data_IF_983633484175
#
_entry.id   IF_983633484175
#
_cell.length_a   1.000
_cell.length_b   1.000
_cell.length_c   1.000
_cell.angle_alpha   90.00
_cell.angle_beta   90.00
_cell.angle_gamma   90.00
#
_symmetry.space_group_name_H-M   'P 1'
#
loop_
_entity.id
_entity.type
_entity.pdbx_description
1 polymer ?
#
# COMPACT_ATOMS: atom_id res chain seq x y z
N UNK A 1 -10.76 6.18 57.83
CA UNK A 1 -11.65 5.35 56.82
C UNK A 1 -11.16 4.99 56.15
N UNK A 2 -11.38 3.77 55.72
CA UNK A 2 -10.70 2.84 54.57
C UNK A 2 -10.82 3.12 53.22
N UNK A 3 -10.89 4.14 52.27
CA UNK A 3 -10.53 4.21 51.29
C UNK A 3 -10.69 2.93 50.48
N UNK A 4 -11.51 2.02 50.02
CA UNK A 4 -11.59 0.95 49.66
C UNK A 4 -10.31 1.07 48.00
N UNK A 5 -9.33 0.64 48.08
CA UNK A 5 -8.77 1.12 46.94
C UNK A 5 -9.17 0.13 45.59
N UNK A 6 -9.46 0.51 44.11
CA UNK A 6 -9.93 -0.39 43.65
C UNK A 6 -9.01 -1.84 43.15
N UNK A 7 -9.31 -2.63 43.35
CA UNK A 7 -8.82 -3.87 42.74
C UNK A 7 -7.92 -3.75 41.52
N UNK A 8 -7.71 -2.78 40.43
CA UNK A 8 -6.90 -3.24 38.93
C UNK A 8 -5.61 -2.29 39.64
N UNK A 9 -5.82 -0.96 40.37
CA UNK A 9 -4.81 -0.34 41.06
C UNK A 9 -3.69 -1.32 42.06
N UNK A 10 -4.42 -1.74 42.43
CA UNK A 10 -3.71 -2.47 43.82
C UNK A 10 -2.78 -4.18 42.97
N UNK A 11 -3.26 -4.68 41.89
CA UNK A 11 -2.37 -5.11 40.81
C UNK A 11 -1.56 -4.64 39.95
N UNK A 12 -1.82 -3.99 39.72
CA UNK A 12 -0.97 -3.28 38.67
C UNK A 12 0.47 -2.55 39.93
N UNK A 13 -0.04 -1.85 40.81
CA UNK A 13 0.81 -1.60 41.87
C UNK A 13 1.44 -2.65 42.50
N UNK A 14 1.07 -4.26 42.66
CA UNK A 14 1.60 -5.37 43.28
C UNK A 14 2.73 -5.60 41.30
N UNK A 15 2.39 -5.48 40.58
CA UNK A 15 3.55 -5.77 39.63
C UNK A 15 4.44 -5.08 39.36
N UNK A 16 4.17 -3.79 39.20
CA UNK A 16 5.51 -2.89 39.61
C UNK A 16 5.80 -2.66 40.29
N UNK A 17 5.67 -3.53 41.63
CA UNK A 17 6.38 -3.06 43.26
C UNK A 17 6.28 -1.74 43.49
N UNK A 18 5.47 -0.65 43.57
CA UNK A 18 4.50 0.71 43.45
C UNK A 18 3.63 0.07 44.83
N UNK A 19 3.37 1.35 45.86
CA UNK A 19 2.17 1.85 46.53
C UNK A 19 1.35 1.85 45.60
N UNK A 20 -0.04 1.76 45.88
CA UNK A 20 -1.79 2.45 44.79
C UNK A 20 -1.28 3.52 44.48
N UNK A 21 -1.17 4.69 45.95
CA UNK A 21 -0.97 5.81 46.13
C UNK A 21 -0.43 6.84 44.92
N UNK A 22 1.17 6.12 45.30
CA UNK A 22 2.38 6.94 44.39
C UNK A 22 1.92 6.22 42.66
N UNK A 23 1.61 4.85 42.44
CA UNK A 23 1.18 4.21 41.25
C UNK A 23 0.33 5.19 40.57
N UNK A 24 -1.03 5.99 41.23
CA UNK A 24 -1.76 6.65 40.91
C UNK A 24 -1.67 8.51 40.44
N UNK A 25 -0.84 8.79 41.49
CA UNK A 25 0.09 9.95 41.36
C UNK A 25 0.73 10.30 40.19
N UNK A 26 1.81 9.00 40.12
CA UNK A 26 3.08 9.03 38.86
C UNK A 26 2.31 9.07 37.86
N UNK A 27 1.37 8.01 37.54
CA UNK A 27 0.74 7.60 35.96
C UNK A 27 -0.43 9.51 35.98
N UNK A 28 -1.06 9.64 36.70
CA UNK A 28 -1.48 10.77 36.13
C UNK A 28 -0.50 11.91 36.14
N UNK A 29 0.40 11.74 36.13
CA UNK A 29 1.66 13.33 36.01
C UNK A 29 2.33 12.75 34.21
N UNK A 30 2.35 11.42 34.00
CA UNK A 30 3.14 10.78 32.99
C UNK A 30 2.46 9.82 31.68
N UNK A 31 1.17 9.68 32.09
CA UNK A 31 1.01 8.65 31.37
C UNK A 31 -0.29 8.99 30.54
N UNK A 32 -0.75 10.60 30.77
CA UNK A 32 -1.89 11.07 29.88
C UNK A 32 -0.95 12.40 29.25
N UNK A 33 -1.22 12.30 27.72
CA UNK A 33 -0.79 13.63 26.88
C UNK A 33 -1.63 14.65 27.23
N UNK A 34 -0.94 15.85 28.29
CA UNK A 34 -1.84 16.75 29.06
C UNK A 34 -1.67 17.44 27.94
N UNK A 35 -3.13 18.56 27.56
CA UNK A 35 -3.41 19.44 27.47
C UNK A 35 -4.19 20.50 28.31
N UNK A 36 -3.21 21.81 28.06
CA UNK A 36 -3.99 22.20 28.93
C UNK A 36 -3.94 21.86 30.66
N UNK A 37 -4.75 23.01 31.81
CA UNK A 37 -5.23 22.53 32.85
C UNK A 37 -5.88 21.29 33.49
N UNK A 38 -6.02 20.01 32.25
CA UNK A 38 -7.15 19.02 32.65
C UNK A 38 -6.83 17.88 33.97
N UNK A 39 -7.50 17.88 34.44
CA UNK A 39 -7.16 17.28 36.10
C UNK A 39 -7.98 15.77 35.65
N UNK A 40 -7.01 14.71 35.76
CA UNK A 40 -7.17 13.38 34.87
C UNK A 40 -8.30 12.74 36.71
N UNK A 41 -9.27 12.17 36.05
CA UNK A 41 -9.90 11.28 36.88
C UNK A 41 -9.64 10.06 37.58
N UNK A 42 -9.95 9.57 38.37
CA UNK A 42 -9.42 8.20 38.42
C UNK A 42 -10.27 7.22 37.77
N UNK A 43 -11.45 7.40 37.49
CA UNK A 43 -12.04 6.88 36.08
C UNK A 43 -11.38 6.28 35.02
N UNK A 44 -10.79 7.88 34.66
CA UNK A 44 -9.92 7.56 33.29
C UNK A 44 -8.70 7.03 33.49
N UNK A 45 -8.09 6.92 34.87
CA UNK A 45 -6.89 6.53 35.00
C UNK A 45 -7.51 4.71 35.25
N UNK A 46 -8.29 4.39 35.45
CA UNK A 46 -8.87 3.06 35.81
C UNK A 46 -8.87 2.36 34.18
N UNK A 47 -9.19 3.10 33.45
CA UNK A 47 -10.09 2.70 32.17
C UNK A 47 -9.03 2.80 31.61
N UNK A 48 -7.53 3.45 31.67
CA UNK A 48 -6.43 2.96 30.93
C UNK A 48 -5.67 2.16 31.54
N UNK A 49 -5.88 1.83 32.84
CA UNK A 49 -5.06 0.24 34.09
C UNK A 49 -5.72 -0.92 33.08
N UNK A 50 -7.09 -0.83 32.76
CA UNK A 50 -7.86 -2.18 32.56
C UNK A 50 -6.63 -2.58 31.00
N UNK A 51 -6.94 -1.75 30.06
CA UNK A 51 -6.30 -1.39 28.93
C UNK A 51 -5.13 -2.38 28.84
N UNK A 52 -4.20 -1.54 29.95
CA UNK A 52 -2.74 -1.71 29.90
C UNK A 52 -2.64 -3.23 30.10
N UNK A 53 -3.67 -3.90 31.68
CA UNK A 53 -3.26 -5.31 32.40
C UNK A 53 -4.10 -6.32 31.02
N UNK A 54 -4.96 -5.67 30.04
CA UNK A 54 -5.54 -6.72 28.96
C UNK A 54 -4.73 -6.97 28.06
N UNK A 55 -3.93 -6.62 27.64
CA UNK A 55 -3.11 -6.54 26.49
C UNK A 55 -1.39 -6.32 27.22
N UNK A 56 -1.05 -6.60 28.49
CA UNK A 56 -0.17 -6.60 29.25
C UNK A 56 1.01 -5.19 28.95
N UNK A 57 0.36 -4.37 29.22
CA UNK A 57 1.43 -3.15 28.20
C UNK A 57 1.65 -1.97 29.10
N UNK A 58 3.14 -1.68 29.24
CA UNK A 58 3.66 -0.74 30.10
C UNK A 58 3.45 0.46 30.04
N UNK A 59 2.11 1.35 31.05
CA UNK A 59 2.24 2.62 30.77
C UNK A 59 3.49 3.59 31.61
N UNK A 60 4.16 3.20 32.05
CA UNK A 60 5.43 3.47 32.69
C UNK A 60 6.80 3.41 31.32
N UNK A 61 6.87 2.75 30.46
CA UNK A 61 7.58 2.87 29.25
C UNK A 61 6.76 3.49 27.98
N UNK A 62 5.74 3.92 27.90
CA UNK A 62 4.84 4.83 27.11
C UNK A 62 4.70 3.59 25.94
N UNK A 63 4.66 1.91 26.36
CA UNK A 63 3.68 1.48 25.47
C UNK A 63 2.03 1.72 25.55
N UNK A 64 1.59 2.27 26.28
CA UNK A 64 0.31 2.39 26.44
C UNK A 64 0.15 4.32 26.98
N UNK A 65 -0.30 4.90 26.55
CA UNK A 65 -0.85 6.29 27.27
C UNK A 65 -2.47 6.21 26.81
N UNK A 66 -3.00 7.88 27.44
CA UNK A 66 -4.05 8.08 26.89
C UNK A 66 -4.34 9.90 26.22
N UNK A 67 -5.44 9.67 25.52
CA UNK A 67 -5.86 11.16 25.21
C UNK A 67 -6.98 11.23 26.07
N UNK A 68 -7.36 12.47 26.80
CA UNK A 68 -8.72 13.10 27.20
C UNK A 68 -9.67 13.07 26.05
N UNK A 69 -10.79 12.19 26.06
CA UNK A 69 -11.77 12.82 25.24
C UNK A 69 -12.82 13.89 25.86
N UNK A 70 -13.33 14.51 25.34
CA UNK A 70 -14.34 15.91 25.45
C UNK A 70 -15.34 15.28 26.36
N UNK A 71 -15.89 14.09 26.01
CA UNK A 71 -17.16 13.63 26.85
C UNK A 71 -16.67 12.93 28.84
N UNK A 72 -15.59 13.32 28.67
CA UNK A 72 -15.46 12.98 30.50
C UNK A 72 -14.38 11.40 29.85
N UNK A 73 -14.42 10.96 28.50
CA UNK A 73 -14.24 9.59 28.44
C UNK A 73 -12.04 9.47 28.47
N UNK A 74 -11.66 8.53 27.47
CA UNK A 74 -10.15 8.52 27.32
C UNK A 74 -10.38 7.48 25.84
N UNK A 75 -9.19 8.15 25.10
CA UNK A 75 -8.92 7.20 24.21
C UNK A 75 -7.44 6.16 24.30
N UNK A 76 -7.13 5.22 24.46
CA UNK A 76 -6.26 4.39 24.49
C UNK A 76 -4.83 4.48 23.31
N UNK A 77 -4.09 4.87 23.41
CA UNK A 77 -3.14 5.10 22.35
C UNK A 77 -1.76 4.05 22.70
N UNK A 78 -1.48 3.07 21.93
CA UNK A 78 -0.07 2.22 21.90
C UNK A 78 0.88 2.51 20.92
N UNK A 79 1.39 2.62 21.69
CA UNK A 79 2.66 3.26 20.89
C UNK A 79 3.73 2.22 20.04
N UNK A 80 4.08 1.94 19.19
CA UNK A 80 4.96 1.30 18.15
C UNK A 80 5.41 0.22 18.90
N UNK A 81 6.19 0.54 20.04
CA UNK A 81 6.34 -0.38 20.69
C UNK A 81 5.73 -1.36 21.25
N UNK A 82 5.09 -0.45 22.02
CA UNK A 82 3.62 -1.34 22.51
C UNK A 82 2.85 -2.64 21.58
N UNK A 83 2.44 -2.19 20.43
CA UNK A 83 2.11 -3.02 19.07
C UNK A 83 3.14 -4.54 18.85
N UNK A 84 4.38 -3.92 18.47
CA UNK A 84 5.41 -5.03 18.73
C UNK A 84 5.50 -5.93 19.58
N UNK A 85 5.80 -5.38 20.77
CA UNK A 85 5.20 -6.26 22.09
C UNK A 85 4.03 -7.15 22.12
N UNK A 86 3.14 -6.79 22.19
CA UNK A 86 1.65 -7.70 21.99
C UNK A 86 1.66 -8.40 20.62
N UNK A 87 2.44 -8.42 19.98
CA UNK A 87 2.47 -9.16 18.39
C UNK A 87 3.56 -9.93 18.64
N UNK A 88 4.74 -9.98 19.52
CA UNK A 88 5.11 -10.72 19.71
C UNK A 88 5.59 -11.46 20.96
N UNK A 89 4.54 -11.45 21.66
CA UNK A 89 4.26 -12.16 23.00
C UNK A 89 2.78 -12.72 22.69
N UNK A 90 2.15 -12.68 21.25
CA UNK A 90 1.16 -13.49 21.03
C UNK A 90 1.39 -14.97 20.77
N UNK A 91 0.86 -16.15 21.43
CA UNK A 91 1.41 -17.23 21.15
C UNK A 91 1.99 -17.82 19.72
N UNK A 92 0.68 -17.49 18.95
CA UNK A 92 0.78 -17.88 16.80
C UNK A 92 1.42 -17.14 16.23
N UNK A 93 2.13 -16.27 17.01
CA UNK A 93 3.25 -14.98 15.83
C UNK A 93 3.46 -16.23 15.43
N UNK A 94 4.26 -15.88 13.53
CA UNK A 94 5.10 -16.44 13.11
C UNK A 94 5.98 -15.79 11.99
N UNK A 95 6.43 -14.46 12.85
CA UNK A 95 6.78 -13.76 11.33
C UNK A 95 5.80 -12.63 10.69
N UNK A 96 6.89 -11.28 10.27
CA UNK A 96 5.75 -10.34 9.50
C UNK A 96 6.88 -9.88 8.07
N UNK A 97 6.02 -9.79 7.09
CA UNK A 97 7.17 -9.68 5.83
C UNK A 97 6.50 -8.33 5.30
N UNK A 98 6.99 -7.61 4.42
CA UNK A 98 6.51 -5.94 4.32
C UNK A 98 6.36 -6.03 2.40
N UNK A 99 5.53 -6.11 1.97
CA UNK A 99 6.17 -5.46 0.35
C UNK A 99 5.33 -3.61 0.11
N UNK A 100 6.88 -3.25 -0.82
CA UNK A 100 6.67 -2.05 -1.19
C UNK A 100 5.93 -2.02 -2.61
N UNK A 101 5.46 -0.40 -2.73
CA UNK A 101 5.16 -0.12 -3.96
C UNK A 101 6.41 0.21 -4.84
N UNK A 102 5.79 -0.45 -6.05
CA UNK A 102 7.41 0.15 -7.22
C UNK A 102 7.42 1.65 -7.32
N UNK A 103 5.80 2.27 -7.60
CA UNK A 103 5.80 3.57 -7.15
C UNK A 103 6.39 4.43 -6.23
N UNK A 104 7.18 5.31 -6.87
CA UNK A 104 7.73 6.30 -5.25
C UNK A 104 7.12 7.68 -5.41
N UNK A 105 6.02 8.26 -4.34
CA UNK A 105 5.93 9.74 -4.76
C UNK A 105 6.53 10.56 -3.29
N UNK A 106 6.57 11.99 -4.06
CA UNK A 106 6.40 12.55 -2.97
C UNK A 106 5.41 13.60 -2.45
N UNK A 107 5.02 13.46 -0.94
CA UNK A 107 3.20 14.31 -0.64
C UNK A 107 4.19 15.32 -0.42
N UNK A 108 3.29 16.67 -0.43
CA UNK A 108 3.55 17.77 -0.35
C UNK A 108 4.03 17.99 1.11
N UNK A 109 5.02 18.72 1.33
CA UNK A 109 5.59 19.51 2.19
C UNK A 109 6.64 18.15 3.15
N UNK A 110 6.52 16.77 2.63
CA UNK A 110 7.67 15.73 2.65
C UNK A 110 9.05 16.06 2.34
N UNK A 111 9.62 15.53 3.35
CA UNK A 111 11.30 16.01 3.26
C UNK A 111 11.87 14.81 2.52
N UNK A 112 11.21 14.01 2.02
CA UNK A 112 11.59 12.94 1.87
C UNK A 112 10.39 11.73 1.24
N UNK A 113 11.04 11.18 -0.66
CA UNK A 113 10.25 10.41 -1.35
C UNK A 113 10.05 9.06 -0.25
N UNK A 114 8.49 8.60 -0.57
CA UNK A 114 8.00 7.54 -0.33
C UNK A 114 7.23 6.74 -1.20
N UNK A 115 6.61 5.56 -0.53
CA UNK A 115 6.16 4.50 -1.16
C UNK A 115 5.13 4.75 -1.12
N UNK A 116 4.20 4.69 -2.38
CA UNK A 116 2.48 4.79 -2.37
C UNK A 116 1.82 3.82 -1.85
N UNK A 117 2.32 3.26 -1.61
CA UNK A 117 1.59 1.96 -0.63
C UNK A 117 2.41 1.22 0.42
N UNK A 118 3.07 0.68 1.38
CA UNK A 118 3.15 -0.55 2.34
C UNK A 118 1.95 -1.14 2.59
N UNK A 119 2.49 -2.98 2.12
CA UNK A 119 1.49 -4.28 2.41
C UNK A 119 2.42 -4.85 3.89
N UNK A 120 2.08 -5.00 4.80
CA UNK A 120 2.28 -6.36 5.64
C UNK A 120 1.60 -7.35 5.52
N UNK A 121 2.45 -8.16 5.75
CA UNK A 121 2.08 -9.75 5.25
C UNK A 121 2.25 -10.71 6.84
N UNK A 122 1.14 -10.33 7.76
CA UNK A 122 1.28 -11.56 8.98
C UNK A 122 1.06 -13.03 9.28
N UNK A 123 2.00 -13.55 9.11
CA UNK A 123 1.95 -15.57 8.94
C UNK A 123 1.67 -15.47 10.60
N UNK A 124 0.94 -16.60 10.93
CA UNK A 124 0.60 -16.96 12.32
C UNK A 124 0.35 -18.64 11.96
N UNK A 125 0.90 -19.39 12.87
CA UNK A 125 1.31 -20.34 13.32
C UNK A 125 -0.17 -21.33 13.35
N UNK A 126 -1.28 -21.15 13.49
CA UNK A 126 -2.75 -21.23 13.61
C UNK A 126 -3.23 -21.25 12.15
N UNK A 127 -3.11 -20.35 11.17
CA UNK A 127 -3.35 -20.61 9.67
C UNK A 127 -2.79 -20.94 8.47
N UNK A 128 -3.01 -21.35 7.44
CA UNK A 128 -2.44 -21.66 6.31
C UNK A 128 -2.58 -20.54 5.40
N UNK A 129 -2.72 -19.90 5.42
CA UNK A 129 -3.16 -18.17 4.65
C UNK A 129 -2.73 -16.97 5.98
N UNK A 130 -1.32 -15.90 5.35
CA UNK A 130 -1.09 -14.93 6.05
C UNK A 130 -2.29 -14.03 6.04
N UNK A 131 -2.48 -13.21 7.19
CA UNK A 131 -3.00 -11.80 6.90
C UNK A 131 -2.17 -10.66 5.95
N UNK A 132 -2.55 -10.03 5.13
CA UNK A 132 -2.37 -9.32 4.52
C UNK A 132 -3.50 -7.81 4.68
N UNK A 133 -2.62 -6.70 4.73
CA UNK A 133 -3.41 -5.61 5.18
C UNK A 133 -2.24 -4.57 4.21
N UNK A 134 -2.98 -3.27 3.46
CA UNK A 134 -2.22 -2.29 2.57
C UNK A 134 -2.64 -1.31 3.35
N UNK A 135 -1.76 -0.26 3.63
CA UNK A 135 -2.17 0.99 3.84
C UNK A 135 -1.18 1.98 2.56
N UNK A 136 -2.16 2.67 2.00
CA UNK A 136 -1.58 3.64 1.05
C UNK A 136 -1.30 5.09 1.65
N UNK A 137 -0.40 5.75 1.03
CA UNK A 137 0.14 6.77 1.22
C UNK A 137 -0.42 8.39 1.26
N UNK A 138 -0.97 8.05 0.54
CA UNK A 138 -2.12 9.59 0.25
C UNK A 138 -3.15 9.60 1.24
N UNK A 139 -3.86 8.26 2.13
CA UNK A 139 -4.98 8.21 2.80
C UNK A 139 -3.99 8.18 4.38
N UNK A 140 -2.53 8.02 4.58
CA UNK A 140 -2.35 8.02 5.65
C UNK A 140 -1.27 9.12 6.15
N UNK A 141 -0.88 9.61 5.22
CA UNK A 141 0.30 10.97 5.37
C UNK A 141 -0.42 11.84 5.88
N UNK A 142 0.19 12.43 6.77
CA UNK A 142 -0.30 13.95 7.45
C UNK A 142 0.73 15.34 6.99
N UNK A 143 0.07 15.91 6.65
CA UNK A 143 0.89 17.27 6.08
C UNK A 143 1.10 18.44 7.53
N UNK A 144 2.49 19.12 6.78
CA UNK A 144 2.92 19.61 8.16
C UNK A 144 1.59 20.53 9.15
N UNK A 145 1.51 20.57 9.99
CA UNK A 145 0.36 21.38 10.69
C UNK A 145 0.70 22.55 11.65
N UNK A 146 -0.22 23.45 11.19
CA UNK A 146 0.15 24.95 12.34
C UNK A 146 -0.17 25.08 13.42
N UNK A 147 1.03 25.54 14.12
CA UNK A 147 0.61 25.82 14.92
C UNK A 147 0.02 27.00 15.93
N UNK A 148 -1.22 26.93 16.62
CA UNK A 148 -2.35 27.76 16.94
C UNK A 148 -1.67 28.70 17.67
N UNK A 149 -1.04 29.01 18.25
CA UNK A 149 -0.42 29.86 19.54
C UNK A 149 0.69 31.72 18.14
N UNK A 150 1.46 30.45 17.31
CA UNK A 150 2.54 30.91 16.57
C UNK A 150 2.58 31.13 15.38
N UNK A 151 1.37 30.83 15.15
CA UNK A 151 0.74 30.87 13.34
C UNK A 151 2.20 30.04 12.26
N UNK A 152 2.90 29.14 13.47
CA UNK A 152 4.19 28.85 12.19
C UNK A 152 3.41 27.22 11.59
N UNK A 153 4.16 26.77 10.47
CA UNK A 153 3.98 25.57 10.25
C UNK A 153 4.65 24.52 10.68
N UNK A 154 4.39 23.88 11.55
CA UNK A 154 5.66 23.21 11.99
C UNK A 154 6.00 21.34 11.39
N UNK A 155 7.03 21.20 11.33
CA UNK A 155 7.49 19.72 10.57
C UNK A 155 6.95 18.64 11.79
N UNK A 156 6.24 17.61 11.12
CA UNK A 156 6.75 16.23 11.86
C UNK A 156 6.89 15.15 12.14
N UNK A 157 6.96 13.90 12.09
CA UNK A 157 7.37 12.69 11.62
C UNK A 157 7.00 12.33 10.68
N UNK A 158 5.88 12.56 10.09
CA UNK A 158 5.66 12.35 8.30
C UNK A 158 6.52 13.39 8.07
N UNK A 159 6.81 14.63 8.47
CA UNK A 159 7.90 14.92 7.39
C UNK A 159 9.29 14.73 6.94
N UNK A 160 10.01 13.89 8.00
CA UNK A 160 11.42 13.78 8.20
C UNK A 160 11.37 12.54 7.95
N UNK A 161 10.44 11.41 7.94
CA UNK A 161 10.56 9.71 8.09
C UNK A 161 9.14 9.25 7.33
N UNK A 162 9.00 9.68 6.05
CA UNK A 162 7.77 8.99 5.98
C UNK A 162 7.53 7.83 5.98
N UNK A 163 8.44 7.21 5.18
CA UNK A 163 8.74 6.03 4.83
C UNK A 163 8.61 4.85 6.31
N UNK A 164 9.01 5.38 6.98
CA UNK A 164 8.92 4.66 8.34
C UNK A 164 7.78 5.31 9.05
N UNK A 165 6.78 5.71 8.61
CA UNK A 165 5.74 6.26 9.63
C UNK A 165 4.79 5.20 8.67
N UNK A 166 4.48 5.13 7.32
CA UNK A 166 3.83 4.41 6.79
C UNK A 166 3.67 3.06 6.79
N UNK A 167 5.08 2.65 7.09
CA UNK A 167 5.45 1.20 7.69
C UNK A 167 5.01 1.11 8.88
N UNK A 168 4.39 1.55 9.40
CA UNK A 168 4.30 1.85 11.34
C UNK A 168 2.76 1.37 11.11
N UNK A 169 1.97 2.19 10.08
CA UNK A 169 0.30 2.20 10.15
C UNK A 169 0.02 0.80 9.48
N UNK A 170 0.70 0.55 8.58
CA UNK A 170 0.44 -0.86 7.63
C UNK A 170 0.80 -2.07 8.57
N UNK A 171 1.67 -1.90 9.53
CA UNK A 171 2.10 -2.86 10.17
C UNK A 171 1.16 -2.87 11.49
N UNK A 172 0.65 -1.72 12.02
CA UNK A 172 -0.21 -1.86 12.91
C UNK A 172 -1.70 -2.25 12.70
N UNK A 173 -2.37 -2.00 11.28
CA UNK A 173 -3.43 -2.35 10.94
C UNK A 173 -3.45 -3.77 10.63
N UNK A 174 -2.18 -4.36 10.22
CA UNK A 174 -2.23 -5.66 10.10
C UNK A 174 -1.97 -6.77 11.08
N UNK A 175 -1.81 -5.95 12.48
CA UNK A 175 -1.56 -6.90 13.84
C UNK A 175 -2.61 -6.71 14.76
N UNK A 176 -3.68 -5.53 14.28
CA UNK A 176 -5.24 -5.32 14.16
C UNK A 176 -5.84 -6.16 14.02
N UNK A 177 -5.80 -6.46 12.56
CA UNK A 177 -6.68 -7.27 11.92
C UNK A 177 -6.10 -8.84 12.10
N UNK A 178 -5.29 -9.39 12.19
CA UNK A 178 -4.47 -10.51 12.33
C UNK A 178 -4.74 -11.38 13.51
N UNK A 179 -4.60 -10.61 14.82
CA UNK A 179 -4.82 -10.74 16.26
C UNK A 179 -6.09 -10.33 16.73
N UNK A 180 -6.78 -9.62 16.00
CA UNK A 180 -8.09 -9.42 16.32
C UNK A 180 -8.01 -8.19 17.84
N UNK A 181 -6.51 -7.50 17.33
CA UNK A 181 -6.74 -6.40 18.78
C UNK A 181 -7.72 -5.38 18.66
N UNK A 182 -8.75 -4.72 19.77
CA UNK A 182 -9.90 -3.86 19.92
C UNK A 182 -9.13 -3.06 21.12
N UNK A 183 -10.16 -1.73 20.76
CA UNK A 183 -10.13 -1.12 21.84
C UNK A 183 -8.66 0.04 22.38
N UNK A 184 -7.77 -0.48 21.28
CA UNK A 184 -6.17 0.52 21.68
C UNK A 184 -6.21 0.96 20.23
N UNK A 185 -5.94 2.12 20.00
CA UNK A 185 -5.28 3.05 18.74
C UNK A 185 -3.59 3.28 18.57
N UNK A 186 -3.51 3.46 17.28
CA UNK A 186 -2.08 4.42 16.80
C UNK A 186 -2.87 5.86 17.28
N UNK A 187 -1.73 6.81 17.31
CA UNK A 187 -1.51 8.37 17.89
C UNK A 187 -2.25 9.18 17.05
N UNK A 188 -2.12 8.39 15.49
CA UNK A 188 -2.69 9.34 14.33
C UNK A 188 -4.46 9.08 14.47
N UNK A 189 -4.51 7.96 14.52
CA UNK A 189 -6.09 7.50 14.85
C UNK A 189 -6.77 7.94 16.34
N UNK A 190 -6.14 7.85 16.94
CA UNK A 190 -6.38 8.66 18.42
C UNK A 190 -6.82 10.53 17.90
N UNK A 191 -5.92 10.89 17.33
CA UNK A 191 -5.86 12.62 17.30
C UNK A 191 -7.18 12.30 16.41
N UNK A 192 -7.37 12.11 15.23
CA UNK A 192 -8.54 11.36 14.36
C UNK A 192 -9.97 11.62 15.30
N UNK A 193 -9.86 10.71 16.45
CA UNK A 193 -11.25 9.97 17.02
C UNK A 193 -11.36 12.02 17.77
N UNK A 194 -10.37 12.26 18.20
CA UNK A 194 -10.56 13.71 19.11
C UNK A 194 -10.79 14.74 18.52
N UNK A 195 -10.51 14.74 17.49
CA UNK A 195 -10.62 15.90 16.91
C UNK A 195 -11.95 15.73 15.51
N UNK A 196 -12.69 14.51 15.39
CA UNK A 196 -14.27 14.18 15.14
C UNK A 196 -14.91 14.82 15.80
N UNK A 197 -14.50 14.21 17.09
CA UNK A 197 -15.34 14.78 18.26
C UNK A 197 -15.35 16.27 18.56
N UNK A 198 -14.79 17.18 17.84
CA UNK A 198 -14.62 18.52 17.77
C UNK A 198 -15.99 18.94 16.74
N UNK A 199 -15.92 18.49 15.31
CA UNK A 199 -16.25 18.73 14.86
C UNK A 199 -18.20 17.93 14.41
N UNK A 200 -18.14 17.19 15.35
CA UNK A 200 -19.91 16.60 15.02
C UNK A 200 -20.68 17.34 16.17
N UNK A 201 -20.88 18.52 15.80
CA UNK A 201 -22.30 19.09 15.58
C UNK A 201 -22.88 18.61 14.36
N UNK A 202 -24.37 18.18 14.42
CA UNK A 202 -24.77 17.33 14.03
C UNK A 202 -24.94 17.62 12.61
N UNK A 203 -23.93 17.02 11.83
CA UNK A 203 -24.08 17.32 10.10
C UNK A 203 -25.20 16.03 9.38
N UNK A 204 -25.58 16.68 8.49
CA UNK A 204 -26.39 15.76 8.01
C UNK A 204 -25.78 14.74 7.27
N UNK A 205 -25.84 13.48 7.26
CA UNK A 205 -24.95 12.36 6.48
C UNK A 205 -25.38 12.87 5.34
N UNK A 206 -24.88 13.14 4.50
CA UNK A 206 -24.68 12.50 3.25
C UNK A 206 -24.41 11.38 2.34
N UNK A 207 -25.17 10.88 1.89
CA UNK A 207 -25.01 9.86 1.20
C UNK A 207 -23.85 9.17 0.64
N UNK A 208 -23.13 8.27 1.07
CA UNK A 208 -21.87 7.83 0.40
C UNK A 208 -21.95 7.24 -0.80
N UNK A 209 -21.61 7.68 -2.12
CA UNK A 209 -21.73 7.07 -3.11
C UNK A 209 -21.11 6.18 -3.43
N UNK A 210 -21.46 4.34 -3.82
CA UNK A 210 -20.74 3.88 -4.09
C UNK A 210 -19.99 3.79 -5.35
N UNK A 211 -18.62 3.83 -5.23
CA UNK A 211 -18.08 3.71 -6.76
C UNK A 211 -17.42 2.18 -6.80
N UNK A 212 -18.14 1.33 -7.86
CA UNK A 212 -17.79 0.09 -7.79
C UNK A 212 -16.49 0.05 -8.42
N UNK A 213 -15.46 -0.77 -7.71
CA UNK A 213 -14.05 -1.28 -8.59
C UNK A 213 -14.21 -2.69 -9.22
N UNK A 214 -14.61 -2.11 -10.39
CA UNK A 214 -14.70 -3.25 -11.36
C UNK A 214 -13.31 -4.23 -11.68
N UNK A 215 -13.20 -5.20 -11.25
CA UNK A 215 -12.36 -5.96 -11.15
C UNK A 215 -12.08 -6.09 -12.90
N UNK A 216 -11.23 -5.80 -13.98
CA UNK A 216 -10.79 -6.18 -15.24
C UNK A 216 -10.03 -7.76 -15.04
N UNK A 217 -10.79 -8.87 -15.21
CA UNK A 217 -10.46 -9.94 -16.71
C UNK A 217 -10.09 -9.08 -17.84
N UNK A 218 -9.37 -9.74 -18.65
CA UNK A 218 -9.07 -9.02 -19.78
C UNK A 218 -10.84 -9.80 -20.64
N UNK A 219 -11.39 -8.85 -21.24
CA UNK A 219 -12.26 -9.55 -22.19
C UNK A 219 -11.93 -8.13 -23.44
N UNK A 220 -11.86 -8.83 -24.35
CA UNK A 220 -11.77 -9.11 -26.23
C UNK A 220 -12.35 -7.78 -26.46
N UNK A 221 -11.75 -7.47 -27.94
CA UNK A 221 -11.47 -6.11 -28.56
C UNK A 221 -12.76 -5.39 -28.76
N UNK A 222 -14.00 -5.49 -28.83
CA UNK A 222 -15.11 -5.62 -29.31
C UNK A 222 -16.08 -4.58 -28.70
N UNK A 223 -15.96 -3.43 -27.78
CA UNK A 223 -16.25 -2.58 -27.46
C UNK A 223 -15.37 -1.09 -27.23
N UNK A 224 -14.06 -0.60 -27.65
CA UNK A 224 -13.97 0.58 -28.07
C UNK A 224 -14.61 0.90 -28.91
N UNK A 225 -15.17 1.80 -28.49
CA UNK A 225 -15.96 3.13 -29.92
C UNK A 225 -17.77 3.59 -28.68
N UNK A 226 -17.54 3.38 -27.68
CA UNK A 226 -18.57 5.04 -27.16
C UNK A 226 -18.12 5.40 -25.52
N UNK A 227 -17.00 6.33 -25.85
CA UNK A 227 -17.13 7.32 -24.54
C UNK A 227 -15.78 8.08 -24.66
N UNK A 228 -16.32 9.37 -25.51
CA UNK A 228 -15.26 10.43 -25.30
C UNK A 228 -15.23 11.18 -24.47
N UNK A 229 -14.05 11.22 -23.64
CA UNK A 229 -14.24 12.53 -22.41
C UNK A 229 -14.15 13.45 -22.97
N UNK A 230 -14.83 14.87 -22.14
CA UNK A 230 -14.94 16.09 -22.71
C UNK A 230 -13.10 17.11 -22.32
N UNK A 231 -12.71 17.85 -23.48
CA UNK A 231 -11.68 18.41 -23.71
C UNK A 231 -10.72 19.25 -22.67
N UNK A 232 -9.64 18.63 -22.39
CA UNK A 232 -8.75 19.17 -21.78
C UNK A 232 -8.35 20.72 -22.33
N UNK A 233 -8.37 21.58 -22.13
CA UNK A 233 -8.03 22.80 -22.60
C UNK A 233 -6.24 22.57 -23.18
N UNK A 234 -6.01 22.68 -24.95
CA UNK A 234 -4.88 22.10 -24.72
C UNK A 234 -3.87 23.46 -24.80
N UNK A 235 -3.15 23.66 -24.79
CA UNK A 235 -1.69 24.84 -24.83
C UNK A 235 -1.56 25.10 -26.37
N UNK A 236 -1.83 26.26 -26.67
CA UNK A 236 -1.51 26.50 -28.60
C UNK A 236 -0.20 26.31 -28.68
N UNK A 237 0.16 25.43 -29.81
CA UNK A 237 0.73 24.83 -30.48
C UNK A 237 1.05 25.75 -32.14
N UNK A 238 2.81 26.31 -32.02
CA UNK A 238 3.23 26.81 -33.77
C UNK A 238 2.73 25.93 -34.58
N UNK A 239 1.48 25.88 -35.57
CA UNK A 239 1.38 24.82 -36.90
C UNK A 239 2.73 24.88 -37.58
N UNK A 240 3.09 26.04 -38.11
CA UNK A 240 4.15 26.23 -39.04
C UNK A 240 5.28 25.47 -38.54
N UNK A 241 5.59 25.52 -37.55
CA UNK A 241 7.03 24.77 -36.80
C UNK A 241 6.66 23.36 -36.95
N UNK A 242 5.31 22.43 -36.66
CA UNK A 242 5.11 21.40 -36.84
C UNK A 242 5.08 20.88 -38.68
N UNK A 243 4.51 21.79 -38.93
CA UNK A 243 3.93 21.39 -40.69
C UNK A 243 5.53 21.01 -41.25
N UNK A 244 6.19 22.43 -40.91
CA UNK A 244 8.07 21.98 -41.44
C UNK A 244 8.44 20.75 -41.19
N UNK A 245 8.49 19.99 -40.07
CA UNK A 245 9.45 19.02 -39.59
C UNK A 245 8.12 17.72 -40.48
N UNK A 246 7.13 18.11 -40.52
CA UNK A 246 6.09 16.62 -40.85
C UNK A 246 6.24 16.52 -42.20
N UNK A 247 6.18 17.64 -43.10
CA UNK A 247 6.70 17.55 -44.89
C UNK A 247 8.31 16.89 -44.84
N UNK A 248 9.55 17.36 -44.27
CA UNK A 248 10.41 17.08 -44.05
C UNK A 248 10.44 14.89 -44.00
N UNK A 249 9.76 15.18 -42.78
CA UNK A 249 9.28 13.18 -42.48
C UNK A 249 8.55 12.42 -43.45
N UNK A 250 7.60 13.41 -44.06
CA UNK A 250 6.81 12.86 -45.54
C UNK A 250 7.86 12.02 -46.46
N UNK A 251 8.62 13.60 -46.63
CA UNK A 251 9.34 13.30 -47.80
C UNK A 251 10.25 11.91 -47.71
N UNK A 252 11.12 12.02 -46.55
CA UNK A 252 12.04 10.58 -45.79
C UNK A 252 11.07 9.73 -46.17
N UNK A 253 9.63 9.36 -45.48
CA UNK A 253 8.94 8.43 -45.29
C UNK A 253 8.44 7.66 -46.71
N UNK A 254 8.20 8.56 -48.08
CA UNK A 254 7.96 8.30 -49.66
C UNK A 254 8.76 7.50 -49.83
N UNK A 255 10.08 7.60 -49.46
CA UNK A 255 11.55 7.45 -50.37
C UNK A 255 12.03 6.14 -49.59
N UNK A 256 11.86 6.17 -48.63
CA UNK A 256 12.13 4.80 -47.78
C UNK A 256 11.09 3.60 -47.44
N UNK A 257 10.13 4.15 -47.81
CA UNK A 257 8.89 3.32 -47.14
C UNK A 257 9.17 2.53 -45.86
N UNK A 258 9.34 4.06 -44.99
CA UNK A 258 9.43 3.61 -43.74
C UNK A 258 8.55 4.23 -42.93
N UNK A 259 7.23 4.30 -43.14
CA UNK A 259 5.97 5.00 -42.01
C UNK A 259 6.16 4.66 -40.93
N UNK A 260 6.05 3.70 -40.43
CA UNK A 260 6.07 3.36 -39.12
C UNK A 260 7.73 3.89 -38.20
N UNK A 261 8.53 4.12 -38.67
CA UNK A 261 9.51 4.93 -37.93
C UNK A 261 9.27 6.31 -37.88
N UNK A 262 8.46 7.34 -39.28
CA UNK A 262 7.98 8.51 -38.82
C UNK A 262 6.86 8.67 -37.80
N UNK A 263 6.19 7.58 -37.74
CA UNK A 263 4.94 7.57 -36.71
C UNK A 263 5.57 7.40 -35.32
N UNK A 264 7.02 6.74 -35.32
CA UNK A 264 7.60 7.01 -34.00
C UNK A 264 8.49 7.91 -33.80
N UNK A 265 8.84 8.93 -34.93
CA UNK A 265 9.55 10.27 -34.51
C UNK A 265 9.14 11.19 -34.18
N UNK A 266 7.16 11.24 -34.80
CA UNK A 266 6.59 11.84 -33.92
C UNK A 266 5.91 11.90 -32.68
N UNK A 267 6.01 10.39 -32.45
CA UNK A 267 5.54 10.21 -30.71
C UNK A 267 6.70 10.79 -29.65
N UNK A 268 8.23 10.70 -30.49
CA UNK A 268 8.71 10.92 -29.20
C UNK A 268 9.05 12.32 -29.18
N UNK A 269 8.57 13.37 -29.68
CA UNK A 269 9.14 14.57 -30.34
C UNK A 269 7.94 15.86 -30.31
N UNK A 270 6.33 15.46 -30.18
CA UNK A 270 5.78 16.01 -30.17
C UNK A 270 4.74 15.09 -29.23
N UNK A 271 3.87 16.29 -28.17
CA UNK A 271 2.91 15.32 -26.94
C UNK A 271 1.52 16.53 -27.10
N UNK A 272 0.11 16.03 -26.98
CA UNK A 272 -0.75 16.67 -27.11
C UNK A 272 -1.22 16.78 -28.34
N UNK A 273 -1.82 18.66 -28.54
CA UNK A 273 -2.27 18.35 -29.71
C UNK A 273 -1.52 18.53 -30.51
N UNK A 274 -0.22 19.00 -30.91
CA UNK A 274 0.69 19.00 -31.95
C UNK A 274 0.81 17.40 -32.51
N UNK A 275 1.18 16.71 -31.58
CA UNK A 275 1.33 15.30 -31.55
C UNK A 275 0.06 14.99 -32.63
N UNK A 276 -1.56 14.95 -32.15
CA UNK A 276 -2.27 14.44 -33.07
C UNK A 276 -2.33 15.50 -34.36
N UNK A 277 -2.21 16.21 -34.31
CA UNK A 277 -1.88 17.14 -36.02
C UNK A 277 -0.83 16.60 -36.91
N UNK A 278 0.06 16.21 -36.31
CA UNK A 278 1.63 15.92 -36.85
C UNK A 278 1.39 14.39 -37.31
N UNK A 279 0.26 13.75 -36.57
CA UNK A 279 -0.30 12.16 -36.55
C UNK A 279 -0.94 12.43 -38.00
N UNK A 280 -1.80 12.93 -37.93
CA UNK A 280 -3.20 13.33 -39.04
C UNK A 280 -3.16 13.78 -40.69
N UNK A 281 -1.60 14.55 -40.02
CA UNK A 281 -1.19 15.11 -41.44
C UNK A 281 0.05 13.79 -42.18
N UNK A 282 0.30 13.07 -41.39
CA UNK A 282 1.85 12.43 -41.54
C UNK A 282 0.53 10.50 -42.71
N UNK A 283 -0.67 10.61 -41.56
CA UNK A 283 -0.87 9.44 -42.09
C UNK A 283 -2.10 9.70 -43.50
N UNK A 284 -2.65 11.29 -43.90
CA UNK A 284 -3.20 11.77 -45.28
C UNK A 284 -1.99 11.24 -46.12
N UNK A 285 -0.65 11.67 -45.98
CA UNK A 285 0.24 11.53 -47.01
C UNK A 285 0.42 9.92 -47.13
N UNK A 286 0.34 9.02 -45.99
CA UNK A 286 0.62 7.63 -46.52
C UNK A 286 -0.79 7.01 -47.03
N UNK A 287 -1.74 7.69 -46.95
CA UNK A 287 -3.28 7.26 -47.80
C UNK A 287 -2.79 8.11 -49.62
N UNK A 288 -2.27 8.84 -49.59
CA UNK A 288 -2.22 9.47 -50.67
C UNK A 288 -1.48 8.80 -51.44
N UNK A 289 0.01 8.12 -50.75
CA UNK A 289 0.85 7.95 -51.62
C UNK A 289 0.42 6.24 -51.79
N UNK A 290 -0.86 5.87 -51.18
CA UNK A 290 -0.54 4.10 -51.26
C UNK A 290 -1.78 4.32 -52.66
N UNK A 291 -2.61 5.24 -52.19
CA UNK A 291 -4.04 5.41 -53.52
C UNK A 291 -3.05 5.86 -55.03
N UNK A 292 -1.79 6.22 -54.98
CA UNK A 292 -1.35 6.41 -56.09
C UNK A 292 -0.28 5.43 -57.18
N UNK A 293 -0.28 4.33 -56.38
CA UNK A 293 0.27 2.72 -57.16
C UNK A 293 -0.84 2.34 -57.78
N UNK A 294 -1.86 3.14 -58.60
CA UNK A 294 -2.57 2.01 -59.21
C UNK A 294 -3.51 2.56 -61.07
N UNK A 295 -1.93 2.58 -61.39
CA UNK A 295 -2.49 3.18 -63.04
C UNK A 295 -1.16 2.67 -63.88
N UNK A 296 -1.36 1.81 -64.85
CA UNK A 296 0.22 1.86 -66.10
C UNK A 296 0.32 0.34 -65.43
N UNK A 297 0.32 -0.63 -66.47
CA UNK A 297 0.11 -1.56 -67.82
C UNK A 297 1.90 -1.40 -67.88
N UNK A 298 2.01 -3.17 -68.12
CA UNK A 298 2.25 -4.04 -69.23
C UNK A 298 3.48 -3.54 -69.94
N UNK A 299 4.30 -4.73 -70.60
CA UNK A 299 4.18 -5.95 -70.57
C UNK A 299 5.79 -6.61 -70.60
N UNK A 300 5.75 -7.84 -70.20
CA UNK A 300 6.27 -8.85 -71.67
C UNK A 300 6.41 -10.37 -70.70
N UNK A 301 5.83 -10.96 -71.69
CA UNK A 301 6.59 -13.21 -71.49
C UNK A 301 7.67 -13.76 -71.04
N UNK A 302 7.50 -14.46 -70.40
CA UNK A 302 7.21 -15.89 -70.63
C UNK A 302 7.92 -16.73 -70.04
N UNK A 303 7.26 -17.93 -69.77
CA UNK A 303 7.68 -19.63 -69.83
C UNK A 303 8.94 -19.91 -68.67
N UNK A 304 8.44 -20.92 -67.89
CA UNK A 304 8.02 -22.56 -68.27
C UNK A 304 7.73 -23.49 -66.65
N UNK A 305 7.08 -23.80 -66.43
CA UNK A 305 6.52 -25.23 -66.17
C UNK A 305 7.22 -25.81 -64.90
N UNK A 306 6.56 -26.31 -63.97
CA UNK A 306 7.03 -27.68 -63.28
C UNK A 306 6.21 -28.08 -62.05
N UNK A 307 5.11 -28.35 -62.61
CA UNK A 307 4.58 -29.77 -61.49
C UNK A 307 4.87 -29.69 -60.14
N UNK A 308 3.27 -29.89 -59.61
CA UNK A 308 2.77 -30.80 -58.42
C UNK A 308 3.64 -32.25 -58.26
N UNK A 309 3.93 -32.89 -57.39
CA UNK A 309 3.21 -33.54 -56.11
C UNK A 309 4.51 -34.78 -54.96
N UNK A 310 3.94 -34.43 -54.31
CA UNK A 310 4.04 -35.42 -53.44
C UNK A 310 5.30 -36.47 -52.52
N UNK A 311 5.56 -37.01 -51.63
CA UNK A 311 6.03 -38.42 -50.73
C UNK A 311 7.21 -38.00 -49.83
N UNK A 312 6.51 -38.27 -48.44
CA UNK A 312 7.05 -38.98 -47.51
C UNK A 312 8.30 -39.05 -46.58
N UNK A 313 8.00 -38.84 -45.22
CA UNK A 313 8.71 -39.26 -44.44
C UNK A 313 9.77 -40.22 -44.29
N UNK A 314 11.15 -40.24 -43.59
CA UNK A 314 11.15 -41.20 -42.67
C UNK A 314 11.04 -40.51 -41.43
N UNK A 315 10.62 -41.46 -40.19
CA UNK A 315 10.98 -41.39 -39.06
C UNK A 315 12.05 -41.60 -38.54
N UNK A 316 13.15 -41.42 -37.39
CA UNK A 316 13.89 -42.60 -36.15
C UNK A 316 13.25 -42.17 -34.57
N UNK A 317 13.42 -43.11 -34.21
CA UNK A 317 12.89 -43.12 -32.79
C UNK A 317 13.84 -42.85 -31.92
N UNK A 318 13.40 -42.58 -31.00
CA UNK A 318 13.42 -42.71 -29.11
C UNK A 318 14.73 -44.26 -28.89
N UNK A 319 15.15 -43.42 -27.48
CA UNK A 319 15.70 -44.53 -26.60
C UNK A 319 15.74 -43.86 -25.09
N UNK A 320 14.60 -44.96 -24.78
CA UNK A 320 14.21 -44.98 -23.14
C UNK A 320 15.78 -45.31 -22.47
N UNK A 321 15.96 -45.14 -21.29
CA UNK A 321 16.55 -46.14 -20.05
C UNK A 321 15.91 -46.26 -18.47
N UNK A 322 15.61 -46.92 -18.09
CA UNK A 322 15.03 -47.11 -16.64
C UNK A 322 16.33 -47.69 -15.82
N UNK A 323 15.93 -47.05 -14.66
CA UNK A 323 16.25 -48.03 -13.37
C UNK A 323 15.51 -48.33 -12.29
N UNK A 324 15.04 -49.45 -11.90
CA UNK A 324 14.76 -50.25 -10.62
C UNK A 324 14.68 -49.53 -9.37
N UNK A 325 13.91 -49.98 -8.61
CA UNK A 325 13.35 -50.17 -7.01
C UNK A 325 14.10 -51.28 -6.16
N UNK A 326 14.53 -50.61 -4.82
CA UNK A 326 14.32 -52.10 -3.57
C UNK A 326 14.14 -51.28 -1.97
N UNK A 327 13.20 -51.97 -1.89
CA UNK A 327 12.55 -51.96 0.12
C UNK A 327 13.33 -53.14 -0.04
N UNK A 328 13.02 -53.74 1.62
CA UNK A 328 12.16 -53.05 2.17
C UNK A 328 12.91 -53.43 4.08
N UNK A 329 12.11 -52.89 5.29
CA UNK A 329 12.00 -53.61 6.23
C UNK A 329 13.03 -52.79 7.57
N UNK A 330 12.90 -52.51 8.93
CA UNK A 330 11.42 -53.10 9.91
C UNK A 330 12.35 -52.77 11.45
N UNK A 331 11.85 -52.16 12.31
CA UNK A 331 11.75 -52.39 13.73
C UNK A 331 11.15 -50.92 14.77
N UNK A 332 10.18 -50.87 15.40
CA UNK A 332 10.09 -51.40 16.82
C UNK A 332 10.59 -50.39 17.54
N UNK A 333 10.44 -49.66 18.71
CA UNK A 333 9.47 -49.45 19.74
C UNK A 333 10.01 -48.76 20.99
N UNK A 334 9.38 -48.14 22.30
CA UNK A 334 9.59 -47.87 23.08
C UNK A 334 10.21 -46.68 23.71
N UNK A 335 9.79 -45.34 24.12
CA UNK A 335 9.68 -45.23 25.78
C UNK A 335 10.89 -45.44 26.75
N UNK A 336 10.98 -44.45 27.02
CA UNK A 336 11.33 -44.12 28.49
C UNK A 336 11.60 -42.94 29.38
N UNK A 337 11.18 -42.78 30.40
CA UNK A 337 11.36 -41.41 30.90
C UNK A 337 12.69 -40.98 31.58
N UNK A 338 12.62 -39.93 32.12
CA UNK A 338 13.28 -39.49 33.47
C UNK A 338 15.30 -39.57 33.59
N UNK A 339 15.02 -38.01 34.07
CA UNK A 339 15.73 -37.71 35.12
C UNK A 339 17.36 -37.32 35.41
N UNK A 340 17.42 -35.63 35.53
CA UNK A 340 19.12 -35.26 36.04
C UNK A 340 19.36 -34.18 35.32
N UNK A 341 19.05 -32.85 35.91
CA UNK A 341 20.25 -32.29 36.72
C UNK A 341 21.31 -31.88 36.27
N UNK A 342 21.12 -30.00 36.29
CA UNK A 342 22.76 -29.04 35.96
C UNK A 342 23.62 -29.28 36.02
N UNK A 343 24.29 -28.78 35.31
CA UNK A 343 25.58 -28.26 35.90
C UNK A 343 25.59 -26.72 34.94
N UNK A 344 26.19 -25.90 36.28
CA UNK A 344 26.84 -24.35 35.76
C UNK A 344 26.29 -23.43 35.02
#
# INVERSE_FOLDING_TARGET
MSTTTNPIVTKIAEKFSVDSESLLSTLKATAFKQSGDNVITNEQMYALLIVSDQYNLNPFTKEIYAFPDKFGGIVPVVSVDGWNRIANEHPHFDGVEFEYSTDVVRPEGAGAHCHAWIETILYRKDRKHPTRVREYLDECYKTPYQDYVTGQVKNGPWQSHPKRMLRHKSEIQCYRVGFGFVGIYDEDEALRIINNDVEQAPQQVSKASVVSIQSTRPQTESEMQAHLPAPETEEPFDEKIVDEFVERLCQRAVKTNQWQAAKDLIDERYVGGARTHAQNKLSEQEQLSSNGNGSEQADDESTSQGNVAESTQPEVKTQTSSRKKSNPDKVLSQQNDSNGQNFF
#
